data_IF_735134528533
#
_entry.id   IF_735134528533
#
_cell.length_a   1.000
_cell.length_b   1.000
_cell.length_c   1.000
_cell.angle_alpha   90.00
_cell.angle_beta   90.00
_cell.angle_gamma   90.00
#
_symmetry.space_group_name_H-M   'P 1'
#
loop_
_entity.id
_entity.type
_entity.pdbx_description
1 polymer ?
#
# COMPACT_ATOMS: atom_id res chain seq x y z
N UNK A 1 -17.01 12.04 9.71
CA UNK A 1 -16.86 10.13 9.64
C UNK A 1 -18.19 9.76 10.11
N UNK A 2 -18.55 9.20 9.32
CA UNK A 2 -19.94 8.47 9.63
C UNK A 2 -19.49 7.26 9.73
N UNK A 3 -20.29 6.71 10.80
CA UNK A 3 -20.44 5.73 11.40
C UNK A 3 -20.24 4.39 10.61
N UNK A 4 -21.23 4.47 9.83
CA UNK A 4 -21.56 3.46 8.26
C UNK A 4 -20.39 2.78 7.53
N UNK A 5 -19.94 3.89 7.36
CA UNK A 5 -18.20 3.81 6.60
C UNK A 5 -17.58 2.97 7.45
N UNK A 6 -17.45 2.80 8.65
CA UNK A 6 -16.20 1.77 9.84
C UNK A 6 -16.95 0.37 9.85
N UNK A 7 -18.21 0.28 9.21
CA UNK A 7 -18.90 -1.10 9.25
C UNK A 7 -19.25 -1.79 7.97
N UNK A 8 -18.69 -0.71 6.74
CA UNK A 8 -18.80 -1.50 5.07
C UNK A 8 -17.60 -1.94 4.68
N UNK A 9 -15.68 -1.78 5.22
CA UNK A 9 -15.14 -2.63 5.20
C UNK A 9 -14.77 -4.03 5.82
N UNK A 10 -15.41 -5.26 4.69
CA UNK A 10 -15.89 -5.89 5.26
C UNK A 10 -15.32 -7.44 4.55
N UNK A 11 -14.01 -7.10 3.96
CA UNK A 11 -13.14 -8.04 3.08
C UNK A 11 -11.35 -7.39 3.96
N UNK A 12 -11.10 -8.67 4.09
CA UNK A 12 -9.75 -9.23 4.58
C UNK A 12 -9.29 -8.71 5.64
N UNK A 13 -10.14 -9.08 6.63
CA UNK A 13 -9.62 -9.08 8.27
C UNK A 13 -9.27 -10.58 8.37
N UNK A 14 -7.91 -11.15 8.28
CA UNK A 14 -7.48 -12.77 8.66
C UNK A 14 -6.36 -12.37 9.24
N UNK A 15 -6.04 -13.27 10.80
CA UNK A 15 -5.44 -12.83 11.33
C UNK A 15 -4.88 -14.22 11.31
N UNK A 16 -3.38 -14.75 11.17
CA UNK A 16 -2.42 -15.47 10.89
C UNK A 16 -2.40 -16.49 11.70
N UNK A 17 -2.30 -17.64 11.72
CA UNK A 17 -2.32 -19.21 12.58
C UNK A 17 -1.11 -18.63 13.30
N UNK A 18 -0.04 -19.06 12.59
CA UNK A 18 0.99 -18.13 13.29
C UNK A 18 1.50 -17.92 14.34
N UNK A 19 0.72 -16.41 13.82
CA UNK A 19 0.96 -15.34 15.06
C UNK A 19 0.26 -16.12 16.37
N UNK A 20 -0.96 -16.21 16.09
CA UNK A 20 -2.11 -16.47 17.20
C UNK A 20 -1.41 -17.61 18.12
N UNK A 21 -0.85 -18.53 17.09
CA UNK A 21 -0.24 -19.63 18.43
C UNK A 21 1.25 -19.13 19.23
N UNK A 22 1.90 -17.99 18.13
CA UNK A 22 3.24 -18.12 19.06
C UNK A 22 2.85 -16.70 20.40
N UNK A 23 2.14 -15.88 19.75
CA UNK A 23 1.17 -15.26 21.11
C UNK A 23 0.62 -16.22 22.27
N UNK A 24 -0.48 -17.08 22.46
CA UNK A 24 -0.62 -18.16 23.38
C UNK A 24 1.07 -18.78 23.64
N UNK A 25 1.28 -19.57 23.14
CA UNK A 25 2.50 -19.91 23.62
C UNK A 25 3.47 -18.99 24.63
N UNK A 26 3.19 -18.08 24.38
CA UNK A 26 4.24 -16.35 25.20
C UNK A 26 3.30 -16.43 26.60
N UNK A 27 1.67 -16.63 26.22
CA UNK A 27 1.05 -16.24 27.31
C UNK A 27 0.71 -17.88 27.67
N UNK A 28 1.25 -19.19 27.45
CA UNK A 28 0.62 -19.96 27.86
C UNK A 28 2.17 -20.07 29.17
N UNK A 29 3.53 -19.74 28.73
CA UNK A 29 4.85 -19.97 29.84
C UNK A 29 4.16 -19.14 30.50
N UNK A 30 4.39 -17.72 30.21
CA UNK A 30 4.17 -16.59 30.91
C UNK A 30 3.11 -17.04 32.57
N UNK A 31 2.07 -17.68 31.94
CA UNK A 31 1.09 -18.08 33.00
C UNK A 31 1.88 -19.29 33.86
N UNK A 32 2.50 -20.10 33.42
CA UNK A 32 3.11 -21.26 33.55
C UNK A 32 4.23 -21.19 34.70
N UNK A 33 5.37 -19.96 34.38
CA UNK A 33 6.15 -19.67 35.58
C UNK A 33 5.43 -19.04 36.65
N UNK A 34 4.85 -18.10 36.04
CA UNK A 34 4.15 -17.04 37.38
C UNK A 34 3.33 -18.24 38.54
N UNK A 35 2.97 -19.28 37.75
CA UNK A 35 2.39 -19.66 39.12
C UNK A 35 3.05 -20.52 40.06
N UNK A 36 3.61 -21.59 38.94
CA UNK A 36 5.19 -22.45 39.55
C UNK A 36 5.84 -20.97 40.60
N UNK A 37 6.45 -20.10 40.01
CA UNK A 37 7.35 -19.45 41.39
C UNK A 37 6.45 -19.16 42.31
N UNK A 38 5.25 -18.25 41.95
CA UNK A 38 4.81 -18.17 43.24
C UNK A 38 4.46 -18.99 44.32
N UNK A 39 3.83 -20.24 43.97
CA UNK A 39 3.65 -21.54 44.77
C UNK A 39 4.84 -21.95 45.50
N UNK A 40 6.26 -22.16 44.32
CA UNK A 40 7.60 -23.54 45.15
C UNK A 40 8.06 -21.75 45.57
N UNK A 41 8.45 -20.80 45.01
CA UNK A 41 9.54 -20.08 45.46
C UNK A 41 9.44 -18.61 46.45
N UNK A 42 7.60 -18.20 46.57
CA UNK A 42 7.18 -17.66 47.41
C UNK A 42 6.04 -18.03 48.12
N UNK A 43 5.56 -19.60 48.40
CA UNK A 43 5.24 -20.42 49.02
C UNK A 43 3.84 -19.70 49.53
N UNK A 44 3.63 -19.24 48.32
CA UNK A 44 1.81 -18.81 48.65
C UNK A 44 1.05 -20.08 48.12
N UNK A 45 -0.27 -19.93 49.23
CA UNK A 45 -1.19 -20.98 49.46
C UNK A 45 -2.02 -20.74 48.13
N UNK A 46 -1.78 -21.46 46.83
CA UNK A 46 -2.83 -21.09 45.36
C UNK A 46 -3.16 -22.74 45.44
N UNK A 47 -4.24 -22.47 44.71
CA UNK A 47 -4.52 -23.85 44.24
C UNK A 47 -3.97 -24.58 43.23
N UNK A 48 -3.10 -24.80 43.63
CA UNK A 48 -1.95 -25.20 42.26
C UNK A 48 -2.80 -26.25 41.21
N UNK A 49 -3.48 -27.12 42.02
CA UNK A 49 -4.03 -28.16 40.95
C UNK A 49 -5.04 -27.59 40.15
N UNK A 50 -5.96 -26.99 40.26
CA UNK A 50 -6.83 -25.71 39.03
C UNK A 50 -6.24 -25.16 38.41
N UNK A 51 -5.08 -24.52 38.62
CA UNK A 51 -4.12 -23.67 37.99
C UNK A 51 -3.54 -24.27 37.02
N UNK A 52 -3.16 -25.43 37.16
CA UNK A 52 -2.39 -26.31 36.55
C UNK A 52 -3.40 -27.14 35.65
N UNK A 53 -4.97 -27.09 35.63
CA UNK A 53 -5.81 -27.90 34.73
C UNK A 53 -6.32 -26.73 33.84
N UNK A 54 -6.22 -25.52 34.49
CA UNK A 54 -6.68 -24.46 33.02
C UNK A 54 -5.52 -24.48 31.76
N UNK A 55 -4.48 -24.05 32.72
CA UNK A 55 -2.85 -24.32 31.77
C UNK A 55 -3.06 -25.13 30.70
N UNK A 56 -3.10 -26.18 31.27
CA UNK A 56 -3.00 -27.80 30.56
C UNK A 56 -3.99 -27.35 29.36
N UNK A 57 -5.56 -27.39 29.66
CA UNK A 57 -6.03 -26.88 28.76
C UNK A 57 -5.89 -25.40 27.50
N UNK A 58 -5.12 -24.72 27.82
CA UNK A 58 -4.58 -23.81 27.24
C UNK A 58 -3.89 -24.24 26.07
N UNK A 59 -2.79 -25.14 26.58
CA UNK A 59 -1.66 -25.99 25.95
C UNK A 59 -2.39 -26.92 25.31
N UNK A 60 -3.58 -27.52 25.74
CA UNK A 60 -4.40 -28.06 24.04
C UNK A 60 -4.83 -27.72 22.94
N UNK A 61 -5.35 -26.89 23.40
CA UNK A 61 -6.09 -26.15 22.40
C UNK A 61 -5.24 -24.85 21.81
N UNK A 62 -3.85 -25.07 22.51
CA UNK A 62 -3.08 -24.26 20.99
C UNK A 62 -2.42 -25.19 20.38
N UNK A 63 -2.23 -26.69 20.67
CA UNK A 63 -1.75 -27.70 20.18
C UNK A 63 -3.01 -28.10 18.94
N UNK A 64 -4.46 -28.12 19.38
CA UNK A 64 -5.50 -28.56 18.73
C UNK A 64 -5.19 -27.23 17.72
N UNK A 65 -5.41 -25.93 17.53
CA UNK A 65 -5.50 -24.80 16.58
C UNK A 65 -3.94 -24.87 15.85
N UNK A 66 -2.36 -25.56 16.53
CA UNK A 66 -1.53 -26.03 15.51
C UNK A 66 -1.50 -26.90 14.54
N UNK A 67 -2.13 -27.96 15.07
CA UNK A 67 -2.39 -29.22 13.95
C UNK A 67 -2.99 -29.14 13.22
N UNK A 68 -4.79 -28.79 13.44
CA UNK A 68 -5.73 -29.15 12.89
C UNK A 68 -6.36 -28.11 11.66
N UNK A 69 -5.69 -26.99 12.01
CA UNK A 69 -5.84 -25.96 10.87
C UNK A 69 -4.80 -26.11 10.08
N UNK A 70 -5.07 -26.86 8.78
CA UNK A 70 -4.19 -26.72 7.73
C UNK A 70 -3.94 -25.47 7.35
N UNK A 71 -4.94 -24.30 7.14
CA UNK A 71 -4.72 -23.01 6.46
C UNK A 71 -4.25 -21.87 7.50
N UNK A 72 -3.24 -21.36 6.82
CA UNK A 72 -2.29 -20.03 7.54
C UNK A 72 -3.07 -19.26 8.32
N UNK A 73 -4.07 -18.81 7.46
CA UNK A 73 -5.06 -17.72 7.27
C UNK A 73 -6.21 -18.26 8.21
N UNK A 74 -6.87 -17.84 9.02
CA UNK A 74 -8.41 -18.29 10.07
C UNK A 74 -8.97 -17.22 9.93
N UNK A 75 -10.42 -17.93 9.69
CA UNK A 75 -11.41 -17.31 9.34
C UNK A 75 -11.58 -16.26 10.47
N UNK A 76 -12.70 -15.55 10.42
CA UNK A 76 -12.64 -14.16 11.56
C UNK A 76 -13.45 -15.11 12.69
N UNK A 77 -14.43 -15.81 12.43
CA UNK A 77 -15.09 -16.65 13.42
C UNK A 77 -14.26 -17.27 14.20
N UNK A 78 -13.66 -18.24 13.68
CA UNK A 78 -12.48 -18.99 14.10
C UNK A 78 -11.63 -17.91 15.07
N UNK A 79 -10.94 -16.87 14.66
CA UNK A 79 -10.68 -16.26 15.30
C UNK A 79 -11.21 -15.48 16.54
N UNK A 80 -12.34 -15.00 16.49
CA UNK A 80 -12.74 -14.99 17.50
C UNK A 80 -12.80 -15.98 18.54
N UNK A 81 -13.62 -17.22 18.33
CA UNK A 81 -13.62 -18.08 18.77
C UNK A 81 -12.50 -18.21 20.40
N UNK A 82 -10.90 -18.35 19.26
CA UNK A 82 -10.14 -18.50 20.11
C UNK A 82 -9.57 -17.55 21.36
N UNK A 83 -9.62 -16.09 20.53
CA UNK A 83 -9.69 -15.14 21.65
C UNK A 83 -10.24 -15.09 22.88
N UNK A 84 -11.78 -15.37 22.48
CA UNK A 84 -12.80 -15.49 23.51
C UNK A 84 -12.46 -16.49 24.64
N UNK A 85 -11.76 -18.13 23.79
CA UNK A 85 -10.94 -18.99 24.97
C UNK A 85 -10.65 -18.63 25.76
N UNK A 86 -9.38 -17.53 25.22
CA UNK A 86 -8.31 -17.10 25.62
C UNK A 86 -8.81 -16.21 26.88
N UNK A 87 -9.58 -15.41 26.92
CA UNK A 87 -10.23 -14.24 27.56
C UNK A 87 -10.89 -15.50 28.55
N UNK A 88 -12.06 -16.20 28.52
CA UNK A 88 -12.15 -17.55 29.84
C UNK A 88 -11.35 -17.76 30.12
N UNK A 89 -10.42 -18.60 29.75
CA UNK A 89 -9.24 -19.35 30.40
C UNK A 89 -8.31 -18.41 31.25
N UNK A 90 -8.19 -17.42 30.62
CA UNK A 90 -7.27 -16.27 31.71
C UNK A 90 -8.27 -15.75 33.05
N UNK A 91 -9.80 -15.91 32.61
CA UNK A 91 -10.64 -15.24 33.65
C UNK A 91 -11.15 -16.21 34.73
N UNK A 92 -10.93 -17.57 34.52
CA UNK A 92 -11.01 -18.92 35.31
C UNK A 92 -9.19 -18.62 35.77
N UNK A 93 -8.72 -18.86 35.57
CA UNK A 93 -7.35 -18.49 36.36
C UNK A 93 -7.22 -17.44 37.39
N UNK A 94 -7.81 -16.12 36.80
CA UNK A 94 -7.45 -15.04 37.97
C UNK A 94 -9.04 -15.01 39.00
N UNK A 95 -9.79 -15.97 38.84
CA UNK A 95 -11.05 -16.08 39.48
C UNK A 95 -10.09 -17.45 41.01
N UNK A 96 -10.10 -17.96 40.85
CA UNK A 96 -8.49 -18.41 41.58
C UNK A 96 -7.36 -18.46 42.05
N UNK A 97 -7.07 -17.12 41.80
CA UNK A 97 -6.19 -16.25 42.01
C UNK A 97 -6.22 -14.86 42.80
N UNK A 98 -7.42 -14.47 43.07
CA UNK A 98 -8.09 -13.13 43.25
C UNK A 98 -8.17 -12.16 42.72
N UNK A 99 -9.25 -12.94 41.73
CA UNK A 99 -10.15 -12.01 40.85
C UNK A 99 -9.27 -10.76 40.38
N UNK A 100 -9.85 -9.44 40.69
CA UNK A 100 -9.34 -7.97 40.20
C UNK A 100 -9.00 -7.62 41.43
N UNK A 101 -8.34 -8.28 42.30
CA UNK A 101 -6.95 -7.88 43.16
C UNK A 101 -5.71 -8.36 42.65
N UNK A 102 -5.63 -8.92 41.83
CA UNK A 102 -4.81 -9.86 40.95
C UNK A 102 -4.09 -8.79 40.01
N UNK A 103 -3.04 -8.30 39.96
CA UNK A 103 -2.06 -7.72 39.24
C UNK A 103 -2.34 -8.09 37.63
N UNK A 104 -2.50 -9.64 37.45
CA UNK A 104 -2.45 -9.81 35.77
C UNK A 104 -3.55 -9.37 35.26
N UNK A 105 -4.88 -9.14 36.46
CA UNK A 105 -5.98 -8.63 35.66
C UNK A 105 -5.69 -7.73 34.04
N UNK A 106 -5.01 -7.24 34.07
CA UNK A 106 -4.42 -6.31 33.09
C UNK A 106 -4.28 -6.83 31.88
N UNK A 107 -4.34 -8.23 32.10
CA UNK A 107 -3.79 -8.81 30.39
C UNK A 107 -5.15 -9.23 30.19
N UNK A 108 -6.26 -9.13 30.84
CA UNK A 108 -7.91 -9.70 29.90
C UNK A 108 -8.13 -8.68 28.74
N UNK A 109 -7.04 -7.45 28.97
CA UNK A 109 -7.31 -6.48 27.50
C UNK A 109 -7.10 -6.69 26.34
N UNK A 110 -5.65 -7.88 26.02
CA UNK A 110 -4.71 -8.52 25.13
C UNK A 110 -5.60 -9.02 24.21
N UNK A 111 -6.65 -9.94 24.57
CA UNK A 111 -7.23 -10.26 22.86
C UNK A 111 -8.52 -9.07 22.27
N UNK A 112 -8.36 -8.46 23.24
CA UNK A 112 -9.58 -7.34 22.38
C UNK A 112 -8.79 -6.05 21.50
N UNK A 113 -7.00 -5.78 22.28
CA UNK A 113 -6.30 -5.28 21.30
C UNK A 113 -5.96 -6.01 20.28
N UNK A 114 -5.58 -7.48 19.97
CA UNK A 114 -5.36 -8.19 18.97
C UNK A 114 -6.45 -8.12 18.15
N UNK A 115 -8.12 -7.98 18.38
CA UNK A 115 -9.31 -8.35 17.57
C UNK A 115 -8.88 -6.57 16.85
N UNK A 116 -9.19 -5.37 18.03
CA UNK A 116 -9.05 -4.36 16.91
C UNK A 116 -7.62 -3.81 16.19
N UNK A 117 -6.69 -4.83 16.01
CA UNK A 117 -5.65 -4.47 15.25
C UNK A 117 -5.84 -5.23 13.78
N UNK A 118 -6.34 -6.33 14.06
CA UNK A 118 -6.51 -7.73 13.01
C UNK A 118 -7.92 -7.99 12.58
N UNK A 119 -9.06 -7.62 13.34
CA UNK A 119 -10.39 -8.26 13.09
C UNK A 119 -10.86 -6.98 12.78
N UNK A 120 -12.22 -7.27 12.53
CA UNK A 120 -13.57 -6.52 12.32
C UNK A 120 -14.07 -5.79 13.80
N UNK A 121 -14.49 -4.31 12.93
CA UNK A 121 -15.63 -3.86 14.38
C UNK A 121 -16.07 -4.40 15.45
N UNK A 122 -17.19 -5.48 14.79
CA UNK A 122 -18.00 -6.39 15.10
C UNK A 122 -17.10 -7.52 16.32
N UNK A 123 -16.35 -8.19 15.91
CA UNK A 123 -15.35 -8.82 16.53
C UNK A 123 -15.30 -8.28 17.84
N UNK A 124 -14.42 -7.08 17.52
CA UNK A 124 -13.97 -6.38 18.53
C UNK A 124 -15.03 -5.74 19.45
N UNK A 125 -15.84 -5.12 19.47
CA UNK A 125 -16.47 -4.71 20.39
C UNK A 125 -17.30 -5.96 21.04
N UNK A 126 -17.43 -6.89 20.41
CA UNK A 126 -17.71 -8.63 20.84
C UNK A 126 -17.07 -8.70 22.23
N UNK A 127 -15.32 -9.02 21.74
CA UNK A 127 -14.25 -9.24 23.08
C UNK A 127 -14.45 -8.59 23.74
N UNK A 128 -13.73 -6.88 23.41
CA UNK A 128 -14.72 -6.04 24.56
C UNK A 128 -15.58 -5.84 25.50
N UNK A 129 -16.71 -6.45 25.13
CA UNK A 129 -17.90 -6.72 26.10
C UNK A 129 -17.69 -7.44 26.79
N UNK A 130 -17.03 -8.92 26.16
CA UNK A 130 -17.42 -9.81 27.34
C UNK A 130 -16.28 -9.25 27.64
N UNK A 131 -14.66 -8.77 27.28
CA UNK A 131 -13.58 -8.62 28.89
C UNK A 131 -14.56 -7.77 29.39
N UNK A 132 -15.22 -6.71 29.57
CA UNK A 132 -16.06 -5.87 30.45
C UNK A 132 -16.85 -6.63 31.42
N UNK A 133 -17.49 -7.33 30.83
CA UNK A 133 -18.61 -8.32 31.81
C UNK A 133 -17.75 -9.20 32.56
N UNK A 134 -17.06 -9.71 32.53
CA UNK A 134 -15.68 -10.80 33.11
C UNK A 134 -14.71 -10.29 34.27
N UNK A 135 -14.50 -8.78 33.68
CA UNK A 135 -13.82 -7.55 34.81
C UNK A 135 -14.97 -7.45 35.79
N UNK A 136 -16.06 -6.85 35.62
CA UNK A 136 -17.43 -6.84 36.51
C UNK A 136 -17.76 -8.00 37.09
N UNK A 137 -18.04 -9.14 36.71
CA UNK A 137 -18.08 -10.71 37.54
C UNK A 137 -16.83 -10.74 38.92
N UNK A 138 -15.72 -10.67 38.03
CA UNK A 138 -14.25 -10.70 39.17
C UNK A 138 -14.04 -10.10 40.34
N UNK A 139 -14.95 -8.97 39.81
CA UNK A 139 -14.77 -7.81 41.03
C UNK A 139 -15.68 -7.96 42.27
N UNK A 140 -16.71 -8.82 41.86
CA UNK A 140 -17.54 -9.46 42.87
C UNK A 140 -17.64 -11.23 43.31
N UNK A 141 -16.83 -11.38 42.59
CA UNK A 141 -16.90 -13.24 42.67
C UNK A 141 -15.49 -13.93 42.36
N UNK A 142 -14.80 -13.99 42.99
CA UNK A 142 -13.74 -14.43 43.34
C UNK A 142 -12.85 -14.70 43.74
N UNK A 143 -12.20 -15.82 44.25
CA UNK A 143 -11.54 -16.62 45.51
C UNK A 143 -10.40 -15.40 46.18
N UNK A 144 -10.36 -15.22 47.35
CA UNK A 144 -9.38 -14.78 48.64
C UNK A 144 -7.88 -14.51 47.51
N UNK A 145 -7.40 -13.30 47.43
CA UNK A 145 -5.86 -13.17 46.83
C UNK A 145 -5.12 -14.20 47.51
N UNK A 146 -4.29 -15.22 47.15
CA UNK A 146 -3.12 -15.89 48.04
C UNK A 146 -2.04 -15.19 48.31
N UNK A 147 -2.28 -15.67 50.28
CA UNK A 147 -0.88 -15.60 50.79
C UNK A 147 -0.04 -16.24 51.68
N UNK A 148 1.09 -15.69 51.80
CA UNK A 148 2.03 -16.68 52.49
C UNK A 148 1.32 -16.94 54.20
N UNK A 149 1.69 -17.88 54.82
CA UNK A 149 1.34 -17.44 56.40
C UNK A 149 1.56 -16.44 56.90
N UNK A 150 2.82 -15.85 56.92
CA UNK A 150 3.23 -14.10 57.51
C UNK A 150 2.59 -13.34 56.44
N UNK A 151 1.73 -13.22 55.66
CA UNK A 151 1.55 -11.99 54.69
C UNK A 151 0.24 -12.41 54.22
N UNK A 152 -0.28 -11.31 54.86
CA UNK A 152 -1.90 -11.08 54.53
C UNK A 152 -2.00 -9.66 53.84
N UNK A 153 -2.24 -9.52 52.62
CA UNK A 153 -2.28 -8.81 51.57
C UNK A 153 -3.91 -8.03 51.69
N UNK A 154 -4.12 -7.08 52.46
CA UNK A 154 -5.43 -6.54 52.63
C UNK A 154 -5.16 -5.60 51.70
N UNK A 155 -6.07 -5.21 50.58
CA UNK A 155 -6.53 -4.08 49.79
C UNK A 155 -7.25 -3.71 50.09
N UNK A 156 -6.92 -1.63 49.83
CA UNK A 156 -7.92 -1.15 50.57
C UNK A 156 -9.61 -1.51 49.65
N UNK A 157 -10.42 -1.05 50.10
CA UNK A 157 -11.31 -0.97 49.78
C UNK A 157 -11.55 -0.37 48.06
N UNK A 158 -11.18 0.78 48.04
CA UNK A 158 -11.31 1.41 46.51
C UNK A 158 -10.45 1.03 45.64
N UNK A 159 -9.39 -0.07 45.85
CA UNK A 159 -9.07 -0.52 44.69
C UNK A 159 -10.18 -1.59 43.98
N UNK A 160 -10.40 -2.07 45.07
CA UNK A 160 -11.72 -2.71 44.41
C UNK A 160 -12.73 -1.69 42.50
N UNK A 161 -12.75 -0.82 42.86
CA UNK A 161 -13.45 0.03 42.06
C UNK A 161 -12.52 0.97 40.91
N UNK A 162 -11.47 1.28 41.38
CA UNK A 162 -10.46 2.21 40.89
C UNK A 162 -9.63 1.03 39.91
N UNK A 163 -9.12 0.06 40.08
CA UNK A 163 -8.76 -1.32 39.61
C UNK A 163 -9.78 -1.34 38.08
N UNK A 164 -10.65 -1.71 37.98
CA UNK A 164 -11.62 -2.48 37.33
C UNK A 164 -11.77 -0.67 35.89
N UNK A 165 -12.15 0.28 36.72
CA UNK A 165 -12.46 1.65 35.90
C UNK A 165 -10.76 1.95 35.49
N UNK A 166 -9.84 1.79 36.14
CA UNK A 166 -8.74 1.92 35.15
C UNK A 166 -8.28 1.02 33.71
N UNK A 167 -8.73 -0.18 34.30
CA UNK A 167 -8.78 -1.26 32.86
C UNK A 167 -9.73 -0.89 31.95
N UNK A 168 -10.69 -0.60 31.97
CA UNK A 168 -11.60 -0.26 31.01
C UNK A 168 -11.01 1.07 30.26
N UNK A 169 -10.94 1.86 30.90
CA UNK A 169 -10.02 3.06 30.12
C UNK A 169 -8.66 2.79 29.32
N UNK A 170 -8.14 1.77 29.67
CA UNK A 170 -7.22 1.49 28.90
C UNK A 170 -7.57 0.48 27.93
N UNK A 171 -9.05 -0.01 27.81
CA UNK A 171 -9.08 -1.24 27.14
C UNK A 171 -9.92 -0.51 25.90
N UNK A 172 -10.43 0.84 26.53
CA UNK A 172 -11.10 1.80 25.25
C UNK A 172 -10.31 2.61 24.37
N UNK A 173 -9.23 2.90 25.44
CA UNK A 173 -7.92 3.67 24.30
C UNK A 173 -7.26 2.49 24.07
N UNK A 174 -6.61 1.50 24.38
CA UNK A 174 -6.08 0.48 23.08
C UNK A 174 -6.58 0.19 22.28
N UNK A 175 -8.07 -0.54 22.37
CA UNK A 175 -8.47 -1.12 21.03
C UNK A 175 -9.19 0.33 20.25
N UNK A 176 -9.57 1.52 20.72
CA UNK A 176 -8.92 2.76 19.42
C UNK A 176 -8.45 2.96 18.87
N UNK A 177 -7.11 2.92 19.69
CA UNK A 177 -5.87 3.24 18.90
C UNK A 177 -5.43 1.78 18.07
N UNK A 178 -5.57 0.27 18.28
CA UNK A 178 -5.15 -0.68 17.58
C UNK A 178 -6.26 -0.53 16.56
N UNK A 179 -7.60 -0.16 16.74
CA UNK A 179 -8.37 -0.14 15.57
C UNK A 179 -7.80 0.91 14.25
N UNK A 180 -7.64 2.09 14.75
CA UNK A 180 -6.78 3.10 13.77
C UNK A 180 -5.33 2.79 13.33
N UNK A 181 -4.61 2.45 13.90
CA UNK A 181 -3.53 1.94 13.48
C UNK A 181 -3.32 0.78 12.60
N UNK A 182 -4.46 -0.51 12.94
CA UNK A 182 -5.25 -1.03 12.28
C UNK A 182 -5.23 -1.10 10.59
N UNK A 183 -6.27 -0.35 10.26
CA UNK A 183 -7.03 0.84 9.77
C UNK A 183 -6.04 1.45 8.73
N UNK A 184 -4.61 2.30 8.98
CA UNK A 184 -4.33 2.81 8.40
C UNK A 184 -3.12 2.11 7.65
N UNK A 185 -2.45 0.90 8.57
CA UNK A 185 -1.30 0.18 8.13
C UNK A 185 -1.93 -0.46 7.02
N UNK A 186 -2.76 -1.09 7.13
CA UNK A 186 -3.80 -1.79 5.72
C UNK A 186 -4.26 -0.81 4.46
N UNK A 187 -4.14 0.54 5.01
CA UNK A 187 -4.44 1.27 3.87
C UNK A 187 -3.17 1.80 3.14
N UNK A 188 -1.82 1.61 3.86
CA UNK A 188 -0.62 1.42 3.45
C UNK A 188 -0.33 -0.02 2.76
N UNK A 189 -0.30 -0.87 3.32
CA UNK A 189 0.03 -2.03 2.20
C UNK A 189 -1.11 -2.28 1.07
N UNK A 190 -2.15 -1.90 1.28
CA UNK A 190 -2.57 -2.49 -0.01
C UNK A 190 -2.30 -1.11 -1.53
N UNK A 191 -1.76 -0.10 -0.78
CA UNK A 191 -1.76 1.11 -1.93
C UNK A 191 0.29 0.60 -2.32
N UNK A 192 0.80 -0.19 -1.87
CA UNK A 192 2.45 -0.46 -1.81
C UNK A 192 1.98 -1.65 -2.78
N UNK A 193 0.96 -2.90 -2.65
CA UNK A 193 1.03 -3.91 -3.27
C UNK A 193 0.28 -3.31 -4.87
N UNK A 194 -0.41 -2.12 -4.76
CA UNK A 194 -0.80 -1.46 -6.14
C UNK A 194 0.23 -0.59 -6.85
N UNK A 195 1.02 -0.63 -6.05
CA UNK A 195 2.41 -0.15 -6.69
C UNK A 195 3.07 -0.85 -7.57
N UNK A 196 3.22 -1.87 -6.32
CA UNK A 196 4.26 -3.12 -7.21
C UNK A 196 3.69 -3.54 -8.50
N UNK A 197 2.33 -3.87 -8.41
CA UNK A 197 1.57 -4.24 -9.57
C UNK A 197 1.85 -3.28 -10.70
N UNK A 198 1.22 -1.95 -10.44
CA UNK A 198 1.95 -0.97 -11.62
C UNK A 198 3.02 -1.22 -11.97
N UNK A 199 4.01 -1.00 -11.98
CA UNK A 199 5.52 -1.13 -11.79
C UNK A 199 5.88 -2.50 -12.32
N UNK A 200 5.12 -3.56 -12.02
CA UNK A 200 5.20 -5.16 -12.76
C UNK A 200 4.43 -4.83 -14.21
N UNK A 201 3.44 -4.05 -14.34
CA UNK A 201 2.61 -3.97 -15.54
C UNK A 201 3.60 -3.16 -16.75
N UNK A 202 4.21 -1.95 -16.28
CA UNK A 202 4.56 -1.33 -16.64
C UNK A 202 6.34 -1.95 -17.17
N UNK A 203 7.06 -2.89 -16.74
CA UNK A 203 8.01 -3.29 -17.14
C UNK A 203 7.86 -4.72 -18.62
N UNK A 204 6.84 -5.09 -17.59
CA UNK A 204 6.11 -6.60 -19.11
C UNK A 204 5.81 -5.17 -20.07
N UNK A 205 5.23 -4.16 -20.18
CA UNK A 205 4.82 -3.43 -21.18
C UNK A 205 6.53 -2.94 -21.78
N UNK A 206 7.27 -2.44 -21.11
CA UNK A 206 8.05 -1.72 -21.53
C UNK A 206 9.24 -3.71 -22.86
N UNK A 207 8.98 -4.85 -22.17
CA UNK A 207 9.81 -6.14 -22.27
C UNK A 207 9.11 -6.35 -23.40
N UNK A 208 7.85 -6.52 -23.75
CA UNK A 208 6.79 -6.58 -24.73
C UNK A 208 7.77 -5.20 -26.38
N UNK A 209 8.33 -4.10 -25.85
CA UNK A 209 8.06 -2.96 -26.44
C UNK A 209 9.72 -3.25 -27.52
N UNK A 210 10.42 -3.88 -26.59
CA UNK A 210 11.84 -4.25 -26.80
C UNK A 210 11.43 -5.04 -28.00
N UNK A 211 10.59 -6.28 -27.64
CA UNK A 211 10.69 -7.52 -28.45
C UNK A 211 10.01 -6.82 -29.76
N UNK A 212 8.97 -6.41 -29.74
CA UNK A 212 8.21 -5.68 -30.87
C UNK A 212 9.43 -4.82 -31.63
N UNK A 213 9.85 -4.05 -30.87
CA UNK A 213 10.87 -3.20 -32.13
C UNK A 213 12.16 -4.08 -32.32
N UNK A 214 12.43 -4.63 -31.90
CA UNK A 214 13.78 -6.19 -32.40
C UNK A 214 13.09 -7.09 -34.04
N UNK A 215 11.94 -7.20 -33.24
CA UNK A 215 11.18 -7.72 -34.79
C UNK A 215 11.01 -6.95 -35.96
N UNK A 216 10.75 -6.23 -35.37
CA UNK A 216 10.56 -4.98 -36.45
C UNK A 216 11.36 -4.42 -37.19
N UNK A 217 12.73 -4.63 -36.89
CA UNK A 217 14.34 -4.59 -37.38
C UNK A 217 14.80 -5.97 -38.05
N UNK A 218 14.41 -6.72 -37.78
CA UNK A 218 14.35 -7.83 -38.16
C UNK A 218 13.74 -8.26 -39.69
N UNK A 219 12.88 -8.12 -39.20
CA UNK A 219 11.83 -8.31 -40.46
C UNK A 219 12.01 -6.87 -41.95
N UNK A 220 11.93 -6.14 -41.23
CA UNK A 220 12.95 -4.75 -42.17
C UNK A 220 13.39 -5.37 -42.94
N UNK A 221 14.37 -5.52 -43.04
CA UNK A 221 16.02 -5.99 -43.92
C UNK A 221 15.19 -7.13 -44.71
N UNK A 222 14.42 -8.23 -44.66
CA UNK A 222 14.10 -8.72 -45.92
C UNK A 222 13.19 -8.50 -46.80
N UNK A 223 12.10 -7.82 -45.78
CA UNK A 223 10.89 -6.96 -46.43
C UNK A 223 11.39 -6.23 -47.40
N UNK A 224 12.47 -5.18 -47.20
CA UNK A 224 13.24 -4.38 -48.30
C UNK A 224 13.90 -5.06 -49.38
N UNK A 225 14.25 -6.29 -48.93
CA UNK A 225 14.85 -6.99 -50.10
C UNK A 225 13.93 -7.57 -51.07
N UNK A 226 12.70 -8.17 -50.67
CA UNK A 226 11.38 -8.58 -51.52
C UNK A 226 10.88 -6.95 -52.45
N UNK A 227 10.96 -5.62 -51.89
CA UNK A 227 11.00 -4.46 -52.18
C UNK A 227 11.38 -4.27 -53.46
N UNK A 228 12.42 -4.06 -53.51
CA UNK A 228 13.77 -3.99 -54.33
C UNK A 228 13.92 -5.18 -55.65
N UNK A 229 13.38 -6.46 -55.61
CA UNK A 229 13.69 -7.27 -56.38
C UNK A 229 12.08 -7.50 -57.39
N UNK A 230 11.18 -6.73 -56.53
CA UNK A 230 10.29 -7.16 -56.92
C UNK A 230 9.97 -5.95 -57.71
N UNK A 231 10.59 -4.88 -57.64
CA UNK A 231 10.40 -3.40 -58.23
C UNK A 231 11.44 -3.61 -59.43
N UNK A 232 12.42 -4.38 -59.27
CA UNK A 232 13.61 -4.88 -61.04
C UNK A 232 12.72 -5.95 -61.78
N UNK A 233 12.10 -6.85 -60.78
CA UNK A 233 10.98 -7.47 -61.74
C UNK A 233 9.99 -7.01 -62.19
N UNK A 234 9.41 -5.59 -61.90
CA UNK A 234 8.65 -4.93 -63.06
C UNK A 234 9.26 -4.28 -63.47
N UNK A 235 10.60 -3.70 -64.03
CA UNK A 235 11.33 -3.18 -65.01
C UNK A 235 11.40 -4.07 -66.10
N UNK A 236 11.24 -4.77 -65.94
CA UNK A 236 11.91 -6.30 -67.14
C UNK A 236 10.71 -7.14 -67.36
N UNK A 237 9.77 -7.17 -66.55
CA UNK A 237 8.31 -7.24 -67.42
C UNK A 237 7.26 -6.16 -67.85
N UNK A 238 8.30 -5.13 -68.33
CA UNK A 238 7.01 -4.26 -68.85
C UNK A 238 6.10 -4.23 -69.41
N UNK A 239 5.89 -5.44 -70.60
CA UNK A 239 5.15 -5.92 -71.51
C UNK A 239 3.88 -6.80 -71.77
N UNK A 240 3.90 -7.15 -69.99
CA UNK A 240 3.17 -8.53 -69.79
C UNK A 240 1.61 -8.16 -68.74
N UNK A 241 0.64 -8.08 -69.61
CA UNK A 241 -0.01 -7.01 -68.69
C UNK A 241 -0.71 -7.76 -67.12
N UNK A 242 -0.52 -9.49 -67.36
CA UNK A 242 -0.79 -10.61 -66.36
C UNK A 242 -0.38 -10.28 -65.14
N UNK A 243 1.63 -10.29 -65.52
CA UNK A 243 2.37 -10.37 -64.22
C UNK A 243 2.63 -9.00 -64.01
N UNK A 244 2.10 -7.75 -64.56
CA UNK A 244 2.39 -6.14 -63.90
C UNK A 244 1.29 -6.12 -63.33
N UNK A 245 0.39 -6.72 -63.25
CA UNK A 245 -0.71 -6.65 -61.77
C UNK A 245 -0.03 -7.11 -60.87
N UNK A 246 0.53 -8.55 -60.74
CA UNK A 246 0.57 -9.56 -59.81
C UNK A 246 1.69 -8.94 -58.98
N UNK A 247 2.95 -8.36 -59.70
CA UNK A 247 3.73 -7.37 -59.16
C UNK A 247 3.66 -5.80 -58.27
N UNK A 248 2.20 -5.03 -58.96
CA UNK A 248 1.79 -4.24 -58.29
C UNK A 248 1.35 -4.37 -57.20
N UNK A 249 0.59 -5.66 -56.53
CA UNK A 249 -0.08 -6.21 -55.45
C UNK A 249 0.83 -6.59 -54.43
N UNK A 250 2.39 -6.99 -55.25
CA UNK A 250 3.14 -7.95 -54.08
C UNK A 250 3.88 -6.54 -53.77
N UNK A 251 4.09 -5.33 -54.60
CA UNK A 251 4.41 -4.16 -54.29
C UNK A 251 3.74 -3.22 -53.32
N UNK A 252 2.38 -3.61 -53.53
CA UNK A 252 1.66 -2.99 -52.21
C UNK A 252 1.03 -3.50 -51.14
N UNK A 253 1.53 -4.84 -51.26
CA UNK A 253 1.59 -5.55 -49.71
C UNK A 253 2.79 -5.50 -49.01
N UNK A 254 4.15 -5.38 -49.68
CA UNK A 254 5.16 -5.12 -48.99
C UNK A 254 5.47 -3.89 -48.52
N UNK A 255 4.85 -2.65 -48.65
CA UNK A 255 4.81 -1.35 -48.45
C UNK A 255 3.98 -1.59 -47.02
N UNK A 256 2.74 -2.10 -47.51
CA UNK A 256 1.75 -2.25 -46.20
C UNK A 256 2.23 -2.85 -44.83
N UNK A 257 3.08 -4.25 -45.20
CA UNK A 257 3.71 -4.53 -43.98
C UNK A 257 4.83 -3.49 -43.37
N UNK A 258 5.32 -2.95 -44.50
CA UNK A 258 6.52 -1.84 -43.83
C UNK A 258 6.07 -1.06 -43.10
N UNK A 259 4.91 -0.37 -43.72
CA UNK A 259 4.43 0.48 -42.54
C UNK A 259 3.57 0.06 -41.28
N UNK A 260 2.98 -0.82 -41.22
CA UNK A 260 2.42 -1.69 -40.04
C UNK A 260 3.65 -1.78 -39.21
N UNK A 261 4.80 -2.24 -39.59
CA UNK A 261 6.32 -2.73 -38.73
C UNK A 261 6.63 -1.75 -38.18
N UNK A 262 6.78 0.01 -39.18
CA UNK A 262 7.43 1.41 -38.88
C UNK A 262 6.23 1.74 -37.73
N UNK A 263 4.92 2.01 -38.00
CA UNK A 263 3.91 1.94 -36.50
C UNK A 263 4.21 1.08 -35.14
N UNK A 264 4.43 -0.02 -35.62
CA UNK A 264 4.93 -0.47 -34.17
C UNK A 264 6.18 -0.28 -33.41
N UNK A 265 7.35 0.03 -34.46
CA UNK A 265 8.36 0.71 -33.88
C UNK A 265 8.19 2.07 -33.56
N UNK A 266 7.68 2.72 -34.14
CA UNK A 266 7.15 4.05 -34.12
C UNK A 266 6.99 4.21 -32.81
N UNK A 267 6.00 3.69 -32.18
CA UNK A 267 5.25 3.77 -30.52
C UNK A 267 6.02 3.49 -29.31
N UNK A 268 7.12 2.57 -29.85
CA UNK A 268 8.47 2.69 -29.20
C UNK A 268 9.68 2.96 -29.40
N UNK A 269 10.59 3.92 -28.11
CA UNK A 269 11.42 3.85 -28.49
C UNK A 269 12.47 2.74 -28.63
N UNK A 270 12.86 2.66 -29.85
CA UNK A 270 14.02 1.57 -29.66
C UNK A 270 15.40 1.29 -28.62
N UNK A 271 15.26 0.46 -27.89
CA UNK A 271 16.40 0.32 -27.17
C UNK A 271 17.30 0.16 -27.94
N UNK A 272 17.99 0.90 -28.22
CA UNK A 272 19.43 0.42 -28.82
C UNK A 272 20.12 0.61 -27.32
N UNK A 273 21.31 -0.19 -27.03
CA UNK A 273 22.57 -0.11 -25.40
C UNK A 273 22.75 1.66 -25.67
N UNK A 274 22.75 2.03 -26.84
CA UNK A 274 22.78 3.64 -27.05
C UNK A 274 22.06 4.30 -26.56
N UNK A 275 21.05 3.85 -26.45
CA UNK A 275 19.77 4.78 -25.65
C UNK A 275 19.13 4.83 -24.38
N UNK A 276 19.94 3.73 -23.58
CA UNK A 276 19.62 4.06 -21.90
C UNK A 276 19.80 5.20 -21.61
N UNK A 277 20.09 6.39 -22.01
CA UNK A 277 20.53 7.44 -21.75
C UNK A 277 20.02 8.63 -22.23
N UNK A 278 18.87 8.83 -21.95
CA UNK A 278 18.10 9.70 -22.71
C UNK A 278 18.33 11.48 -21.36
N UNK A 279 18.25 12.34 -22.53
CA UNK A 279 18.12 13.42 -22.17
C UNK A 279 16.66 14.14 -20.95
N UNK A 280 17.02 14.67 -20.05
CA UNK A 280 15.22 14.86 -19.50
C UNK A 280 14.41 15.52 -20.15
N UNK A 281 14.99 16.13 -21.08
CA UNK A 281 14.31 17.47 -22.13
C UNK A 281 13.42 16.47 -23.45
N UNK A 282 14.48 15.80 -23.61
CA UNK A 282 13.49 14.62 -24.72
C UNK A 282 12.60 13.89 -23.95
N UNK A 283 12.79 13.32 -22.40
CA UNK A 283 11.70 12.79 -21.69
C UNK A 283 10.41 13.65 -21.38
N UNK A 284 10.46 14.84 -21.39
CA UNK A 284 9.68 15.48 -20.39
C UNK A 284 8.89 15.90 -22.52
N UNK A 285 9.99 16.15 -23.44
CA UNK A 285 8.80 16.53 -25.00
C UNK A 285 7.92 15.27 -24.92
N UNK A 286 8.81 13.52 -24.82
CA UNK A 286 8.25 12.63 -25.22
C UNK A 286 6.58 12.61 -23.92
N UNK A 287 7.04 13.38 -23.13
CA UNK A 287 5.72 12.95 -22.42
C UNK A 287 4.68 13.61 -22.08
N UNK A 288 4.77 15.24 -22.33
CA UNK A 288 3.34 16.20 -23.04
C UNK A 288 3.66 15.98 -24.57
N UNK A 289 3.66 15.69 -25.27
CA UNK A 289 3.13 15.14 -26.59
C UNK A 289 2.54 14.04 -26.67
N UNK A 290 2.59 13.42 -25.61
CA UNK A 290 1.48 12.09 -25.50
C UNK A 290 -0.13 12.74 -24.49
N UNK A 291 0.52 13.57 -23.87
CA UNK A 291 -0.61 14.17 -23.51
C UNK A 291 -1.62 15.09 -24.26
N UNK A 292 -0.69 15.94 -25.48
CA UNK A 292 -1.27 16.99 -25.99
C UNK A 292 -1.77 15.99 -27.47
N UNK A 293 -1.81 14.78 -27.76
CA UNK A 293 -2.73 14.02 -28.82
C UNK A 293 -3.97 13.51 -28.08
N UNK A 294 -4.34 13.63 -26.73
CA UNK A 294 -5.57 12.98 -26.25
C UNK A 294 -6.26 14.03 -25.21
N UNK A 295 -5.70 15.47 -25.54
CA UNK A 295 -6.74 16.65 -24.25
C UNK A 295 -6.44 17.89 -25.42
N UNK A 296 -8.07 18.13 -25.47
CA UNK A 296 -7.94 19.72 -25.86
C UNK A 296 -7.23 20.74 -25.17
N UNK A 297 -6.40 20.56 -24.20
CA UNK A 297 -5.91 21.62 -23.42
C UNK A 297 -4.69 21.62 -24.11
N UNK A 298 -4.14 23.24 -23.42
CA UNK A 298 -2.87 23.57 -23.87
C UNK A 298 -1.85 23.37 -22.86
N UNK A 299 -0.89 22.96 -23.53
CA UNK A 299 0.29 22.47 -22.71
C UNK A 299 1.65 22.92 -23.35
N UNK A 300 2.31 23.85 -22.65
CA UNK A 300 3.38 24.22 -22.80
C UNK A 300 4.59 23.72 -22.12
N UNK A 301 5.57 23.82 -23.00
CA UNK A 301 6.92 23.28 -22.13
C UNK A 301 8.11 24.02 -22.64
N UNK A 302 8.74 24.73 -21.38
CA UNK A 302 9.20 25.79 -21.57
C UNK A 302 11.12 25.34 -20.84
N UNK A 303 11.84 25.13 -21.96
CA UNK A 303 13.31 24.16 -21.83
C UNK A 303 14.42 25.88 -21.66
N UNK A 304 13.69 27.04 -21.98
CA UNK A 304 14.76 28.00 -22.15
C UNK A 304 16.21 28.15 -20.88
N UNK A 305 15.54 28.04 -19.59
CA UNK A 305 16.02 27.63 -18.40
C UNK A 305 16.97 26.75 -18.33
N UNK A 306 17.29 26.52 -18.98
CA UNK A 306 18.22 24.33 -18.99
C UNK A 306 18.80 24.00 -20.23
N UNK A 307 19.69 25.28 -20.38
CA UNK A 307 20.75 25.41 -21.53
C UNK A 307 21.92 24.10 -21.84
N UNK A 308 22.13 23.31 -20.71
CA UNK A 308 22.95 22.35 -20.62
C UNK A 308 21.90 20.61 -20.65
N UNK A 309 22.31 19.80 -21.74
CA UNK A 309 21.55 18.82 -21.52
C UNK A 309 22.15 18.04 -20.50
N UNK A 310 21.05 17.28 -19.87
CA UNK A 310 21.10 16.31 -18.94
C UNK A 310 20.93 14.93 -19.28
N UNK A 311 21.64 14.49 -19.35
CA UNK A 311 21.94 12.58 -19.71
C UNK A 311 21.73 12.01 -18.07
N UNK A 312 20.35 11.30 -18.15
CA UNK A 312 19.62 10.33 -17.32
C UNK A 312 19.51 9.02 -17.61
N UNK A 313 19.75 7.95 -16.54
CA UNK A 313 19.16 6.79 -16.75
C UNK A 313 17.24 6.41 -16.96
N UNK A 314 17.15 6.39 -18.19
CA UNK A 314 15.77 6.48 -18.29
C UNK A 314 14.95 5.19 -17.76
N UNK A 315 14.59 5.53 -16.32
CA UNK A 315 13.80 4.24 -15.42
C UNK A 315 12.10 5.12 -15.71
N UNK A 316 11.54 3.68 -15.42
CA UNK A 316 10.28 3.65 -15.24
C UNK A 316 9.84 4.52 -14.17
N UNK A 317 10.46 4.57 -13.25
CA UNK A 317 10.07 5.02 -12.24
C UNK A 317 9.84 7.06 -12.30
N UNK A 318 10.76 6.98 -12.84
CA UNK A 318 10.88 8.86 -13.20
C UNK A 318 10.00 9.06 -14.72
N UNK A 319 9.74 8.16 -15.48
CA UNK A 319 9.05 8.45 -16.52
C UNK A 319 7.50 8.17 -16.10
N UNK A 320 6.52 7.69 -14.84
CA UNK A 320 5.57 7.11 -14.40
C UNK A 320 5.37 8.01 -13.68
N UNK A 321 6.00 8.68 -13.01
CA UNK A 321 6.70 9.45 -11.91
C UNK A 321 5.80 11.02 -12.38
N UNK A 322 6.67 11.53 -13.13
CA UNK A 322 6.56 12.97 -13.84
C UNK A 322 4.79 12.64 -14.71
N UNK A 323 5.18 11.35 -15.54
CA UNK A 323 3.55 11.49 -16.50
C UNK A 323 2.23 11.54 -15.33
N UNK A 324 2.53 11.10 -14.16
CA UNK A 324 1.05 10.95 -13.28
C UNK A 324 1.05 12.84 -12.85
N UNK A 325 1.99 13.33 -12.42
CA UNK A 325 2.39 14.89 -11.51
C UNK A 325 1.32 15.63 -13.73
N UNK A 326 1.83 15.62 -14.39
CA UNK A 326 1.42 16.06 -15.92
C UNK A 326 -0.42 15.30 -15.81
N UNK A 327 0.04 14.16 -15.80
CA UNK A 327 -1.70 13.78 -16.05
C UNK A 327 -2.71 14.61 -15.27
N UNK A 328 -2.41 14.51 -14.02
CA UNK A 328 -2.71 15.20 -12.62
C UNK A 328 -3.30 16.61 -13.33
N UNK A 329 -1.99 17.66 -13.49
CA UNK A 329 -2.92 18.72 -13.84
C UNK A 329 -3.40 18.93 -15.31
N UNK A 330 -3.57 18.07 -16.33
CA UNK A 330 -3.99 18.12 -17.34
C UNK A 330 -5.39 17.72 -17.25
N UNK A 331 -5.97 16.88 -16.05
CA UNK A 331 -7.06 16.46 -15.85
C UNK A 331 -7.95 17.70 -15.21
N UNK A 332 -7.50 18.55 -14.24
CA UNK A 332 -7.58 19.51 -13.33
C UNK A 332 -7.43 20.71 -13.60
N UNK A 333 -6.58 20.93 -14.44
CA UNK A 333 -6.23 22.62 -15.46
C UNK A 333 -8.06 22.66 -16.12
N UNK A 334 -8.27 24.09 -16.15
CA UNK A 334 -9.45 24.36 -17.13
C UNK A 334 -9.02 24.81 -18.64
N UNK A 335 -7.82 25.48 -18.67
CA UNK A 335 -7.45 25.19 -20.16
C UNK A 335 -5.91 24.96 -20.50
N UNK A 336 -5.28 25.16 -19.46
CA UNK A 336 -3.44 24.83 -19.79
C UNK A 336 -2.78 24.41 -19.03
N UNK A 337 -1.75 23.67 -19.13
CA UNK A 337 -0.84 23.27 -18.46
C UNK A 337 0.88 23.35 -18.95
N UNK A 338 1.60 24.54 -18.04
CA UNK A 338 3.15 24.84 -18.05
C UNK A 338 3.75 23.46 -17.23
N UNK A 339 4.58 23.42 -18.46
CA UNK A 339 5.89 22.42 -17.67
C UNK A 339 6.96 23.26 -18.06
N UNK A 340 7.68 23.48 -16.97
CA UNK A 340 8.65 24.39 -16.73
C UNK A 340 9.99 23.85 -16.28
N UNK A 341 11.08 23.37 -17.24
CA UNK A 341 12.72 23.07 -16.44
C UNK A 341 13.60 23.74 -16.58
N UNK A 342 13.92 24.02 -15.07
CA UNK A 342 14.55 24.78 -14.78
C UNK A 342 16.42 23.96 -14.02
N UNK A 343 17.58 24.24 -14.71
CA UNK A 343 18.83 23.93 -14.03
C UNK A 343 19.87 24.65 -13.41
N UNK A 344 20.20 24.41 -11.87
CA UNK A 344 20.75 25.22 -11.66
C UNK A 344 22.29 24.55 -11.34
N UNK A 345 23.48 25.18 -10.82
CA UNK A 345 24.42 24.22 -11.07
C UNK A 345 24.77 23.32 -9.99
N UNK A 346 23.97 22.84 -9.75
CA UNK A 346 23.60 21.67 -8.22
C UNK A 346 22.39 20.54 -8.78
N UNK A 347 21.47 21.14 -9.07
CA UNK A 347 20.23 20.96 -8.58
C UNK A 347 19.30 21.33 -10.08
N UNK A 348 18.40 20.48 -10.63
CA UNK A 348 17.51 20.16 -11.36
C UNK A 348 15.85 20.36 -10.85
N UNK A 349 15.09 21.01 -11.75
CA UNK A 349 13.91 21.11 -11.19
C UNK A 349 13.09 21.08 -12.31
N UNK A 350 11.91 20.69 -12.26
CA UNK A 350 10.95 20.36 -13.00
C UNK A 350 9.52 21.21 -12.31
N UNK A 351 9.14 22.50 -12.68
CA UNK A 351 7.30 22.66 -12.00
C UNK A 351 6.33 22.86 -13.02
N UNK A 352 5.66 21.69 -12.68
CA UNK A 352 4.62 21.25 -13.54
C UNK A 352 2.92 21.96 -13.02
N UNK A 353 3.33 23.34 -13.56
CA UNK A 353 1.49 23.84 -13.16
C UNK A 353 0.60 24.30 -13.86
N UNK A 354 -0.59 24.01 -13.02
CA UNK A 354 -1.75 24.12 -13.86
C UNK A 354 -2.80 25.47 -13.61
N UNK A 355 -3.62 25.97 -14.39
CA UNK A 355 -4.62 26.65 -14.28
C UNK A 355 -6.28 26.53 -13.26
N UNK A 356 -5.85 25.48 -12.74
CA UNK A 356 -7.12 25.40 -12.40
C UNK A 356 -7.77 25.48 -10.95
N UNK A 357 -8.52 25.02 -9.95
CA UNK A 357 -8.91 25.73 -8.78
C UNK A 357 -7.95 25.34 -7.65
N UNK A 358 -6.57 24.54 -7.70
CA UNK A 358 -5.36 24.41 -6.55
C UNK A 358 -5.86 23.17 -5.97
N UNK A 359 -4.99 22.91 -5.28
CA UNK A 359 -5.35 21.98 -3.99
C UNK A 359 -6.16 22.36 -2.99
N UNK A 360 -7.35 21.49 -2.58
CA UNK A 360 -8.27 22.41 -1.73
C UNK A 360 -7.55 22.01 -0.19
N UNK A 361 -7.93 22.76 0.57
CA UNK A 361 -7.32 23.15 1.77
C UNK A 361 -7.24 21.59 2.66
N UNK A 362 -8.37 20.79 2.72
CA UNK A 362 -8.25 19.36 3.03
C UNK A 362 -7.38 17.96 2.41
N UNK A 363 -7.40 18.58 1.27
CA UNK A 363 -6.35 17.96 0.91
C UNK A 363 -4.65 18.38 0.79
N UNK A 364 -4.60 19.26 1.00
CA UNK A 364 -3.03 20.12 0.56
C UNK A 364 -2.20 19.53 1.98
N UNK A 365 -3.13 19.43 3.36
CA UNK A 365 -2.26 19.06 4.71
C UNK A 365 -1.78 17.58 4.21
N UNK A 366 -2.67 16.40 3.48
CA UNK A 366 -2.56 15.36 3.15
C UNK A 366 -2.16 14.46 2.02
N UNK A 367 -1.39 15.45 1.23
CA UNK A 367 -1.35 15.45 -0.18
C UNK A 367 -0.04 14.16 -0.08
N UNK A 368 0.17 13.60 -1.00
CA UNK A 368 1.10 12.23 -1.11
C UNK A 368 0.86 11.28 -0.34
N UNK A 369 -0.60 11.29 0.87
CA UNK A 369 -1.09 9.83 1.12
C UNK A 369 -1.87 8.90 0.16
N UNK A 370 -1.91 7.98 0.76
CA UNK A 370 -2.79 6.97 -0.25
C UNK A 370 -4.45 7.07 -0.23
N UNK A 371 -4.98 7.15 -1.20
CA UNK A 371 -6.80 7.16 -0.79
C UNK A 371 -7.25 8.33 -0.95
N UNK A 372 -6.47 9.72 -1.19
CA UNK A 372 -7.04 11.30 -0.80
C UNK A 372 -7.95 11.45 -1.64
N UNK A 373 -9.23 11.70 -1.36
CA UNK A 373 -10.54 12.05 -2.31
C UNK A 373 -10.57 13.43 -1.72
N UNK A 374 -10.78 14.30 -2.52
CA UNK A 374 -11.19 15.58 -2.07
C UNK A 374 -12.85 15.42 -1.36
N UNK A 375 -13.41 16.23 -0.38
CA UNK A 375 -15.07 16.04 0.19
C UNK A 375 -15.74 17.36 -0.57
N UNK A 376 -14.82 18.21 -1.63
CA UNK A 376 -15.69 18.88 -2.68
C UNK A 376 -16.83 18.01 -3.40
N UNK A 377 -18.17 18.74 -3.93
CA UNK A 377 -19.00 17.98 -4.51
C UNK A 377 -18.33 18.02 -6.04
N UNK A 378 -17.54 19.25 -6.27
CA UNK A 378 -17.25 20.03 -7.80
C UNK A 378 -15.94 18.96 -8.30
N UNK A 379 -14.99 18.39 -7.29
CA UNK A 379 -13.78 17.61 -7.85
C UNK A 379 -14.65 15.94 -7.40
N UNK A 380 -15.66 15.94 -7.00
CA UNK A 380 -15.81 14.13 -6.77
C UNK A 380 -16.37 13.68 -8.33
N UNK A 381 -17.11 14.43 -8.82
CA UNK A 381 -17.05 13.21 -10.18
C UNK A 381 -16.03 13.46 -11.29
N UNK A 382 -14.62 14.06 -10.76
CA UNK A 382 -13.25 13.83 -11.68
C UNK A 382 -12.45 12.87 -10.67
N UNK A 383 -13.03 12.78 -9.61
CA UNK A 383 -12.41 11.98 -8.83
C UNK A 383 -11.71 10.40 -9.26
N UNK A 384 -10.52 9.93 -9.47
CA UNK A 384 -10.07 8.47 -9.28
C UNK A 384 -9.82 8.29 -8.24
N UNK A 385 -9.24 6.91 -7.97
CA UNK A 385 -9.07 6.39 -6.90
C UNK A 385 -7.86 7.00 -5.83
N UNK A 386 -7.51 8.30 -5.82
CA UNK A 386 -7.18 8.88 -4.90
C UNK A 386 -5.51 8.54 -4.38
N UNK A 387 -5.11 7.39 -5.92
CA UNK A 387 -3.70 6.65 -6.06
C UNK A 387 -2.65 7.36 -6.79
N UNK A 388 -2.93 8.29 -7.93
CA UNK A 388 -1.99 8.92 -8.60
C UNK A 388 -0.75 9.98 -7.69
N UNK A 389 -0.85 10.75 -7.27
CA UNK A 389 0.14 11.18 -6.40
C UNK A 389 0.79 10.97 -5.34
N UNK A 390 0.01 9.73 -4.80
CA UNK A 390 0.87 8.75 -3.92
C UNK A 390 1.69 8.12 -4.60
N UNK A 391 1.72 7.77 -5.76
CA UNK A 391 2.23 6.62 -6.32
C UNK A 391 3.53 7.41 -7.33
N UNK A 392 3.20 8.42 -7.75
CA UNK A 392 3.90 9.66 -8.47
C UNK A 392 5.33 9.82 -7.84
N UNK A 393 4.62 10.39 -6.50
CA UNK A 393 5.39 10.69 -5.04
C UNK A 393 6.44 9.79 -4.79
N UNK A 394 5.94 8.60 -4.63
CA UNK A 394 6.79 7.54 -3.69
C UNK A 394 8.07 7.05 -5.21
N UNK A 395 7.40 6.60 -6.14
CA UNK A 395 8.14 6.51 -7.39
C UNK A 395 9.25 7.78 -7.33
N UNK A 396 9.71 8.92 -7.36
CA UNK A 396 9.88 9.71 -7.15
C UNK A 396 10.87 9.97 -6.48
N UNK A 397 10.53 9.76 -5.37
CA UNK A 397 11.14 9.78 -3.89
C UNK A 397 12.07 8.57 -4.28
N UNK A 398 12.02 8.03 -4.34
CA UNK A 398 12.51 6.43 -4.51
C UNK A 398 14.00 6.66 -5.13
N UNK A 399 13.81 7.74 -6.71
CA UNK A 399 15.07 8.10 -7.42
C UNK A 399 15.77 9.27 -6.66
N UNK A 400 15.27 9.70 -5.16
CA UNK A 400 16.02 10.39 -4.56
C UNK A 400 15.43 12.56 -4.72
N UNK A 401 13.98 12.34 -5.68
CA UNK A 401 13.50 13.80 -5.89
C UNK A 401 12.80 14.46 -4.66
N UNK A 402 12.79 15.33 -4.73
CA UNK A 402 12.17 16.04 -3.71
C UNK A 402 10.89 16.62 -4.23
N UNK A 403 9.49 16.71 -3.98
CA UNK A 403 8.25 17.12 -4.46
C UNK A 403 8.09 18.03 -3.01
N UNK A 404 7.61 19.30 -3.74
CA UNK A 404 7.09 20.30 -2.91
C UNK A 404 6.06 20.71 -3.94
N UNK A 405 4.56 20.71 -2.74
CA UNK A 405 3.29 21.43 -3.47
C UNK A 405 2.99 22.64 -2.80
N UNK A 406 2.13 23.50 -4.14
CA UNK A 406 1.90 24.95 -3.67
C UNK A 406 0.25 25.35 -4.34
N UNK A 407 -0.33 26.22 -4.03
CA UNK A 407 -0.74 26.95 -4.91
C UNK A 407 -0.48 28.41 -5.23
N UNK A 408 -1.10 28.71 -6.42
CA UNK A 408 -1.05 30.34 -7.07
C UNK A 408 -2.19 30.77 -6.48
N UNK A 409 -1.57 32.08 -5.83
CA UNK A 409 -2.71 33.25 -6.00
C UNK A 409 -4.49 33.67 -6.66
N UNK A 410 -3.74 33.49 -7.80
CA UNK A 410 -4.71 33.92 -8.61
C UNK A 410 -5.81 32.55 -9.29
N UNK A 411 -5.29 31.21 -8.54
CA UNK A 411 -5.97 29.84 -8.60
C UNK A 411 -4.75 28.94 -9.59
N UNK A 412 -5.00 27.87 -9.88
CA UNK A 412 -3.78 27.08 -9.91
C UNK A 412 -2.88 26.10 -8.83
N UNK A 413 -2.36 24.81 -9.44
CA UNK A 413 -1.90 24.27 -8.70
C UNK A 413 -0.49 23.95 -9.22
N UNK A 414 0.73 24.02 -8.27
CA UNK A 414 2.22 24.30 -8.79
C UNK A 414 2.62 22.85 -8.57
N UNK A 415 3.05 21.97 -8.94
CA UNK A 415 3.51 20.35 -8.76
C UNK A 415 5.68 20.73 -8.90
N UNK A 416 6.32 21.17 -7.59
CA UNK A 416 7.89 21.31 -8.04
C UNK A 416 8.41 19.52 -7.98
N UNK A 417 9.30 18.98 -8.44
CA UNK A 417 10.16 18.08 -8.55
C UNK A 417 11.86 18.75 -8.42
N UNK A 418 12.55 18.35 -7.27
CA UNK A 418 13.76 18.62 -7.59
C UNK A 418 14.92 17.41 -7.13
N UNK A 419 15.49 17.16 -7.78
CA UNK A 419 16.95 16.67 -7.85
C UNK A 419 18.10 17.12 -7.62
N UNK A 420 18.83 16.84 -7.04
CA UNK A 420 20.22 17.31 -6.91
C UNK A 420 20.82 16.37 -8.63
N UNK A 421 22.11 16.94 -8.99
CA UNK A 421 22.15 16.50 -10.36
C UNK A 421 23.61 15.21 -10.43
N UNK A 422 23.74 15.13 -9.03
CA UNK A 422 24.80 13.81 -8.57
C UNK A 422 23.56 12.62 -8.62
N UNK A 423 22.46 12.84 -7.91
CA UNK A 423 21.72 11.65 -8.16
C UNK A 423 21.01 11.18 -9.23
N UNK A 424 21.23 11.87 -10.21
CA UNK A 424 20.06 11.67 -12.11
C UNK A 424 21.49 11.65 -12.29
N UNK A 425 22.76 11.55 -12.49
CA UNK A 425 23.88 11.30 -13.55
C UNK A 425 24.06 9.38 -12.82
N UNK A 426 24.08 8.85 -14.12
CA UNK A 426 25.02 7.43 -14.36
C UNK A 426 26.22 7.18 -13.88
#
# INVERSE_FOLDING_TARGET
MNLSDLFKAEEDFQLEKRTLVVLRWIAIFGQLITVYIVYFALHFDLPLFYCSIIILFGILTNLFLQFYFKKNQLSNLNSVLFLLYDIFQLSLLLFFTGGIKNSFVIFLIIPSIISSTLLNLRSTFALSATTVIVLLVLTFYHFPLPGSGDFHFDVPEYYLYAVPVSVIIALVFLTYFGARFGTESRKRAKALNKLELILAKEHELESIGQQAAAAAHSLGTPLSTITVIARELKKEIKNDPKYSKDIDLLLSQAKRCSDILKKISKNQIVDDKFMSDVSIQNLLIEITKSFEEISEKEILLNLEKAKETLIIDRSSEITYGIRNFIGNAVKYSHNKVEVNLERSSNHIKINIIDDGPGFPEDVFKIIGQPYITSSSKDLSSKSGLGLGTFIGKTLLERKKATLTFSNLEQGGAIVTITWKIDDLKI
#
